data_IF_865445308184
#
_entry.id   IF_865445308184
#
_cell.length_a   1.000
_cell.length_b   1.000
_cell.length_c   1.000
_cell.angle_alpha   90.00
_cell.angle_beta   90.00
_cell.angle_gamma   90.00
#
_symmetry.space_group_name_H-M   'P 1'
#
loop_
_entity.id
_entity.type
_entity.pdbx_description
1 polymer ?
#
# COMPACT_ATOMS: atom_id res chain seq x y z
N UNK A 1 -21.03 31.77 -2.26
CA UNK A 1 -20.84 30.27 -1.92
C UNK A 1 -20.38 29.75 -0.92
N UNK A 2 -20.87 29.44 0.08
CA UNK A 2 -20.35 28.64 1.07
C UNK A 2 -19.33 27.82 0.85
N UNK A 3 -17.88 27.15 0.59
CA UNK A 3 -17.00 25.94 0.65
C UNK A 3 -17.90 24.96 2.23
N UNK A 4 -18.39 24.19 1.52
CA UNK A 4 -18.67 22.80 2.81
C UNK A 4 -17.69 22.83 3.68
N UNK A 5 -17.53 21.73 4.60
CA UNK A 5 -16.70 21.53 5.83
C UNK A 5 -15.71 20.47 5.73
N UNK A 6 -14.93 20.95 5.24
CA UNK A 6 -13.30 20.18 5.28
C UNK A 6 -13.55 19.19 6.64
N UNK A 7 -13.80 17.70 6.29
CA UNK A 7 -14.09 16.55 6.98
C UNK A 7 -12.51 16.26 7.23
N UNK A 8 -11.67 16.82 8.24
CA UNK A 8 -10.30 16.71 8.93
C UNK A 8 -10.62 15.80 9.82
N UNK A 9 -10.16 14.41 9.54
CA UNK A 9 -9.70 13.52 10.58
C UNK A 9 -10.45 13.17 11.43
N UNK A 10 -11.76 12.80 12.35
CA UNK A 10 -12.14 12.71 13.76
C UNK A 10 -12.81 11.18 13.32
N UNK A 11 -12.35 10.42 14.62
CA UNK A 11 -12.05 9.06 14.88
C UNK A 11 -13.47 8.53 14.20
N UNK A 12 -12.99 7.28 14.34
CA UNK A 12 -13.69 6.41 13.96
C UNK A 12 -14.97 5.96 14.44
N UNK A 13 -16.36 6.86 14.17
CA UNK A 13 -17.66 6.98 15.10
C UNK A 13 -18.26 6.05 13.83
N UNK A 14 -18.50 4.93 14.15
CA UNK A 14 -19.64 3.97 13.25
C UNK A 14 -19.49 3.84 11.59
N UNK A 15 -18.76 3.76 11.15
CA UNK A 15 -18.05 3.86 9.55
C UNK A 15 -19.54 3.65 8.79
N UNK A 16 -19.61 4.69 7.94
CA UNK A 16 -20.69 5.26 6.74
C UNK A 16 -21.03 3.69 6.45
N UNK A 17 -22.28 2.46 6.17
CA UNK A 17 -22.48 1.58 4.77
C UNK A 17 -21.55 2.37 3.77
N UNK A 18 -21.35 3.54 3.03
CA UNK A 18 -20.55 3.80 1.87
C UNK A 18 -19.37 3.55 2.10
N UNK A 19 -18.50 4.43 3.03
CA UNK A 19 -16.83 4.30 3.64
C UNK A 19 -16.67 2.61 3.74
N UNK A 20 -17.60 1.57 4.52
CA UNK A 20 -17.16 0.66 4.45
C UNK A 20 -17.03 -0.42 2.62
N UNK A 21 -17.66 -0.21 2.06
CA UNK A 21 -18.38 -0.34 0.87
C UNK A 21 -16.91 0.12 0.40
N UNK A 22 -16.69 1.46 0.09
CA UNK A 22 -15.88 2.26 -0.65
C UNK A 22 -14.07 1.77 -0.50
N UNK A 23 -13.59 1.46 1.31
CA UNK A 23 -12.69 0.78 1.01
C UNK A 23 -12.41 -0.85 0.88
N UNK A 24 -13.81 -1.84 1.16
CA UNK A 24 -13.29 -3.12 0.70
C UNK A 24 -13.83 -2.99 -1.21
N UNK A 25 -14.14 -2.16 -1.69
CA UNK A 25 -14.07 -1.82 -3.17
C UNK A 25 -12.72 -1.39 -3.98
N UNK A 26 -11.92 -0.90 -2.94
CA UNK A 26 -10.75 -0.72 -3.36
C UNK A 26 -9.62 -1.23 -3.03
N UNK A 27 -9.64 -2.12 -1.85
CA UNK A 27 -9.29 -3.35 -1.87
C UNK A 27 -9.20 -4.34 -2.65
N UNK A 28 -10.28 -4.97 -2.81
CA UNK A 28 -10.68 -5.82 -4.27
C UNK A 28 -9.80 -5.47 -5.40
N UNK A 29 -10.01 -4.16 -5.95
CA UNK A 29 -9.64 -3.25 -7.00
C UNK A 29 -8.09 -3.68 -7.49
N UNK A 30 -7.65 -3.51 -5.74
CA UNK A 30 -5.96 -2.67 -6.20
C UNK A 30 -5.05 -3.99 -5.44
N UNK A 31 -5.51 -5.26 -4.98
CA UNK A 31 -4.88 -6.15 -4.19
C UNK A 31 -3.79 -7.12 -4.82
N UNK A 32 -4.45 -7.26 -6.02
CA UNK A 32 -3.49 -7.34 -7.03
C UNK A 32 -2.42 -6.53 -7.45
N UNK A 33 -2.33 -5.80 -6.84
CA UNK A 33 -0.64 -4.78 -7.27
C UNK A 33 -0.12 -4.43 -6.00
N UNK A 34 -0.41 -5.45 -4.77
CA UNK A 34 0.39 -5.52 -3.61
C UNK A 34 1.12 -7.06 -3.73
N UNK A 35 0.35 -8.26 -4.96
CA UNK A 35 1.46 -9.20 -5.34
C UNK A 35 2.62 -8.87 -6.38
N UNK A 36 2.66 -7.85 -6.67
CA UNK A 36 3.88 -7.22 -7.84
C UNK A 36 5.02 -6.53 -7.42
N UNK A 37 5.89 -7.52 -7.49
CA UNK A 37 7.10 -7.12 -7.13
C UNK A 37 7.68 -5.76 -7.04
N UNK A 38 8.25 -5.01 -6.18
CA UNK A 38 8.45 -3.58 -6.22
C UNK A 38 9.47 -3.31 -7.78
N UNK A 39 9.21 -2.27 -8.56
CA UNK A 39 9.69 -1.59 -9.92
C UNK A 39 11.00 -1.64 -9.40
N UNK A 40 11.76 -2.21 -10.09
CA UNK A 40 13.22 -1.63 -10.34
C UNK A 40 13.76 -0.06 -10.10
N UNK A 41 12.73 0.65 -11.33
CA UNK A 41 13.08 2.01 -11.00
C UNK A 41 13.40 2.82 -9.63
N UNK A 42 11.67 2.25 -9.00
CA UNK A 42 11.72 2.74 -7.43
C UNK A 42 13.01 2.42 -6.83
N UNK A 43 13.36 1.09 -6.92
CA UNK A 43 14.67 0.41 -5.98
C UNK A 43 16.31 1.44 -6.84
N UNK A 44 16.15 1.74 -7.90
CA UNK A 44 17.36 2.28 -8.19
C UNK A 44 16.81 4.01 -7.35
N UNK A 45 15.56 4.15 -7.15
CA UNK A 45 15.88 5.91 -6.78
C UNK A 45 16.06 5.71 -5.21
N UNK A 46 16.44 4.34 -4.47
CA UNK A 46 16.40 4.34 -3.14
C UNK A 46 17.70 3.75 -3.16
N UNK A 47 18.86 3.03 -4.00
CA UNK A 47 20.12 2.30 -3.66
C UNK A 47 20.93 3.21 -4.43
N UNK A 48 22.50 3.40 -3.76
CA UNK A 48 23.64 4.03 -4.13
C UNK A 48 24.38 3.05 -4.97
N UNK A 49 24.04 1.64 -5.19
CA UNK A 49 24.84 0.76 -5.90
C UNK A 49 24.02 -0.37 -5.98
N UNK A 50 24.06 -1.07 -6.82
CA UNK A 50 24.49 -2.16 -7.73
C UNK A 50 24.05 -3.23 -6.39
N UNK A 51 24.65 -3.51 -5.62
CA UNK A 51 24.59 -4.95 -4.28
C UNK A 51 23.34 -4.29 -3.84
N UNK A 52 23.42 -2.75 -3.10
CA UNK A 52 22.08 -2.54 -2.29
C UNK A 52 20.92 -2.93 -2.81
N UNK A 53 20.97 -2.60 -4.39
CA UNK A 53 19.85 -2.86 -5.15
C UNK A 53 19.52 -4.18 -5.08
N UNK A 54 20.30 -5.24 -5.09
CA UNK A 54 19.72 -6.76 -5.31
C UNK A 54 19.41 -7.23 -3.81
N UNK A 55 20.32 -6.79 -2.42
CA UNK A 55 20.12 -6.80 -1.45
C UNK A 55 18.75 -6.80 -0.92
N UNK A 56 18.34 -5.01 -1.44
CA UNK A 56 16.64 -5.40 -1.22
C UNK A 56 15.69 -5.78 -2.13
N UNK A 57 16.10 -6.28 -3.30
CA UNK A 57 15.04 -6.91 -3.81
C UNK A 57 14.76 -8.54 -3.10
N UNK A 58 16.03 -8.62 -3.12
CA UNK A 58 15.99 -10.26 -2.34
C UNK A 58 15.68 -10.24 -0.69
N UNK A 59 15.72 -9.39 -0.03
CA UNK A 59 15.07 -9.24 1.16
C UNK A 59 13.26 -8.95 0.31
N UNK A 60 12.80 -8.43 -0.22
CA UNK A 60 11.47 -7.79 -0.60
C UNK A 60 10.93 -8.96 -1.39
N UNK A 61 11.80 -9.90 -1.91
CA UNK A 61 11.07 -10.84 -2.68
C UNK A 61 11.02 -12.37 -1.25
N UNK A 62 11.83 -12.12 -0.10
CA UNK A 62 11.88 -13.15 1.10
C UNK A 62 10.88 -12.68 1.97
N UNK A 63 10.40 -11.60 1.81
CA UNK A 63 9.54 -11.08 2.46
C UNK A 63 8.05 -11.19 2.09
N UNK A 64 7.79 -11.34 0.72
CA UNK A 64 6.87 -12.15 0.12
C UNK A 64 6.48 -13.59 0.44
N UNK A 65 7.54 -14.16 0.48
CA UNK A 65 7.15 -15.88 0.45
C UNK A 65 7.03 -16.06 2.43
N UNK A 66 7.02 -15.17 3.12
CA UNK A 66 6.67 -15.60 4.47
C UNK A 66 5.45 -15.14 4.64
N UNK A 67 4.34 -16.74 4.59
CA UNK A 67 2.83 -16.31 4.76
C UNK A 67 2.78 -15.34 6.13
N UNK A 68 1.89 -14.44 5.94
CA UNK A 68 1.03 -13.88 6.98
C UNK A 68 0.42 -14.67 8.28
N UNK A 69 1.23 -15.75 8.98
CA UNK A 69 0.34 -16.02 9.66
C UNK A 69 -0.66 -15.21 10.81
N UNK A 70 -2.09 -15.60 9.82
CA UNK A 70 -3.18 -15.22 10.92
C UNK A 70 -3.34 -16.09 11.96
#
# INVERSE_FOLDING_TARGET
MPLGPARRNQGFSEADPFDLWLRRSLHQSWDGALDEPVPDDLLRLFSDGRGDREALRTRWLRAEKEPRQE
#
